data_IF_195083997113
#
_entry.id   IF_195083997113
#
_cell.length_a   1.000
_cell.length_b   1.000
_cell.length_c   1.000
_cell.angle_alpha   90.00
_cell.angle_beta   90.00
_cell.angle_gamma   90.00
#
_symmetry.space_group_name_H-M   'P 1'
#
loop_
_entity.id
_entity.type
_entity.pdbx_description
1 polymer ?
#
# COMPACT_ATOMS: atom_id res chain seq x y z
N UNK A 1 -4.93 -1.21 -21.10
CA UNK A 1 -6.35 -1.09 -20.06
C UNK A 1 -5.73 -1.73 -18.55
N UNK A 2 -6.41 -0.90 -17.49
CA UNK A 2 -6.28 -1.67 -16.40
C UNK A 2 -7.73 -2.79 -15.92
N UNK A 3 -7.57 -3.86 -15.58
CA UNK A 3 -8.27 -4.89 -15.15
C UNK A 3 -8.77 -4.98 -13.84
N UNK A 4 -8.06 -4.76 -13.08
CA UNK A 4 -8.06 -5.33 -11.32
C UNK A 4 -7.47 -4.47 -10.64
N UNK A 5 -7.58 -3.90 -9.38
CA UNK A 5 -6.74 -3.25 -8.19
C UNK A 5 -6.28 -3.88 -7.08
N UNK A 6 -5.86 -4.31 -6.59
CA UNK A 6 -5.31 -4.79 -5.43
C UNK A 6 -4.70 -3.74 -4.56
N UNK A 7 -5.13 -3.54 -3.19
CA UNK A 7 -5.11 -2.13 -2.05
C UNK A 7 -4.48 -3.72 -1.12
N UNK A 8 -4.10 -2.77 -0.05
CA UNK A 8 -3.68 -3.45 1.19
C UNK A 8 -4.64 -3.17 2.39
N UNK A 9 -5.08 -4.12 2.96
CA UNK A 9 -6.71 -4.14 3.73
C UNK A 9 -6.48 -2.74 4.82
N UNK A 10 -7.59 -2.76 5.42
CA UNK A 10 -7.86 -1.05 6.19
C UNK A 10 -8.58 -1.67 7.15
N UNK A 11 -8.71 -0.73 8.02
CA UNK A 11 -9.89 -0.71 9.01
C UNK A 11 -10.77 0.20 8.81
N UNK A 12 -12.04 -0.17 9.41
CA UNK A 12 -13.24 0.96 9.50
C UNK A 12 -12.82 2.36 10.61
N UNK A 13 -12.94 3.43 9.93
CA UNK A 13 -12.58 4.52 11.38
C UNK A 13 -13.53 4.30 12.34
N UNK A 14 -14.56 3.58 12.48
CA UNK A 14 -15.50 3.50 13.86
C UNK A 14 -15.30 1.93 14.68
N UNK A 15 -13.98 1.01 13.95
CA UNK A 15 -14.34 -0.07 14.02
C UNK A 15 -13.81 -0.47 15.78
N UNK A 16 -13.80 -1.14 16.63
CA UNK A 16 -13.40 -0.91 17.98
C UNK A 16 -13.42 -2.24 18.20
N UNK A 17 -12.34 -2.64 19.21
CA UNK A 17 -11.97 -4.57 19.48
C UNK A 17 -13.00 -4.54 20.14
N UNK A 18 -13.72 -6.18 20.29
CA UNK A 18 -14.62 -6.88 21.15
C UNK A 18 -14.01 -7.09 22.12
N UNK A 19 -14.64 -7.19 23.21
CA UNK A 19 -14.19 -7.37 25.05
C UNK A 19 -13.27 -8.58 24.45
N UNK A 20 -13.24 -9.45 24.09
CA UNK A 20 -13.25 -11.10 24.02
C UNK A 20 -12.16 -11.00 22.72
N UNK A 21 -11.78 -9.77 22.29
CA UNK A 21 -10.61 -9.79 21.26
C UNK A 21 -9.05 -10.00 21.83
N UNK A 22 -8.12 -10.21 20.99
CA UNK A 22 -7.29 -11.06 21.50
C UNK A 22 -6.24 -9.74 21.79
N UNK A 23 -5.18 -10.06 22.69
CA UNK A 23 -4.43 -9.08 23.53
C UNK A 23 -3.51 -8.10 22.67
N UNK A 24 -3.27 -9.03 21.37
CA UNK A 24 -2.45 -8.19 20.23
C UNK A 24 -2.89 -7.45 19.30
N UNK A 25 -4.39 -7.70 19.68
CA UNK A 25 -5.86 -6.64 18.70
C UNK A 25 -5.86 -5.30 19.37
N UNK A 26 -6.32 -5.60 20.83
CA UNK A 26 -6.22 -4.59 21.50
C UNK A 26 -4.65 -3.47 21.68
N UNK A 27 -3.76 -3.96 22.26
CA UNK A 27 -2.27 -3.17 21.90
C UNK A 27 -2.09 -2.44 21.02
N UNK A 28 -2.63 -3.34 19.84
CA UNK A 28 -2.24 -2.96 18.00
C UNK A 28 -3.55 -1.72 18.27
N UNK A 29 -4.37 -1.63 18.36
CA UNK A 29 -5.76 -0.57 18.58
C UNK A 29 -5.20 0.40 19.24
N UNK A 30 -4.70 0.28 20.43
CA UNK A 30 -4.27 1.25 21.66
C UNK A 30 -2.98 2.09 20.87
N UNK A 31 -2.21 1.66 19.90
CA UNK A 31 -1.18 2.10 19.45
C UNK A 31 -1.80 3.44 17.97
N UNK A 32 -2.72 2.42 17.44
CA UNK A 32 -3.76 3.34 16.30
C UNK A 32 -4.62 4.49 17.07
N UNK A 33 -5.25 4.74 17.94
CA UNK A 33 -5.96 5.30 18.75
C UNK A 33 -4.92 6.56 19.11
N UNK A 34 -4.02 6.05 19.87
CA UNK A 34 -3.12 6.95 20.48
C UNK A 34 -2.16 7.42 19.53
N UNK A 35 -2.17 7.37 18.04
CA UNK A 35 -0.69 7.80 17.24
C UNK A 35 -1.00 9.19 17.06
N UNK A 36 0.33 9.80 17.33
CA UNK A 36 0.51 11.42 17.31
C UNK A 36 1.76 11.55 16.35
N UNK A 37 1.48 13.03 16.06
CA UNK A 37 2.70 13.43 15.54
C UNK A 37 4.13 13.82 16.50
N UNK A 38 3.86 13.80 17.27
CA UNK A 38 5.27 13.79 17.93
C UNK A 38 6.20 12.42 18.17
N UNK A 39 5.73 11.32 18.22
CA UNK A 39 5.82 9.89 18.39
C UNK A 39 5.72 8.99 17.37
N UNK A 40 6.17 8.52 15.95
CA UNK A 40 5.29 7.53 15.42
C UNK A 40 6.44 6.90 15.13
N UNK A 41 7.85 6.77 15.58
CA UNK A 41 9.29 5.58 15.18
C UNK A 41 8.63 4.64 16.02
N UNK A 42 8.41 4.38 17.41
CA UNK A 42 8.03 3.81 18.67
C UNK A 42 7.02 3.02 18.54
N UNK A 43 6.08 3.54 18.34
CA UNK A 43 4.82 3.06 17.64
C UNK A 43 4.76 2.40 16.96
N UNK A 44 5.32 3.09 15.73
CA UNK A 44 5.76 2.18 14.17
C UNK A 44 6.20 0.86 14.14
N UNK A 45 7.65 0.68 15.29
CA UNK A 45 8.22 -0.19 15.43
C UNK A 45 7.83 -1.31 16.17
N UNK A 46 6.80 -0.94 17.45
CA UNK A 46 5.79 -2.00 18.04
C UNK A 46 4.80 -2.80 17.51
N UNK A 47 3.90 -1.94 16.85
CA UNK A 47 3.25 -2.10 15.43
C UNK A 47 3.77 -3.62 14.62
N UNK A 48 5.03 -3.28 14.18
CA UNK A 48 5.79 -3.99 13.14
C UNK A 48 6.06 -5.27 14.42
N UNK A 49 6.60 -5.14 15.26
CA UNK A 49 6.78 -6.51 16.16
C UNK A 49 5.53 -7.17 16.23
N UNK A 50 4.82 -6.17 17.03
CA UNK A 50 3.42 -7.68 17.13
C UNK A 50 2.71 -8.04 16.22
N UNK A 51 2.87 -7.18 14.80
CA UNK A 51 2.42 -8.24 13.55
C UNK A 51 3.39 -9.42 13.40
N UNK A 52 4.65 -9.47 13.42
CA UNK A 52 5.41 -10.90 13.66
C UNK A 52 5.15 -11.51 14.28
N UNK A 53 4.84 -10.93 15.81
CA UNK A 53 4.36 -12.34 17.15
C UNK A 53 3.11 -12.95 16.63
N UNK A 54 2.32 -11.88 15.82
CA UNK A 54 1.43 -12.54 15.37
C UNK A 54 0.95 -13.89 14.44
N UNK A 55 2.25 -13.45 13.77
CA UNK A 55 2.33 -14.01 12.72
C UNK A 55 3.00 -15.51 12.82
N UNK A 56 4.03 -15.58 14.14
CA UNK A 56 4.53 -16.59 14.48
C UNK A 56 3.59 -17.87 15.33
N UNK A 57 2.31 -17.12 16.11
CA UNK A 57 1.45 -17.89 17.03
C UNK A 57 0.74 -18.07 15.99
N UNK A 58 -0.06 -17.61 14.38
CA UNK A 58 -0.77 -17.45 14.00
C UNK A 58 0.14 -18.84 12.81
N UNK A 59 1.55 -19.21 13.15
CA UNK A 59 1.80 -20.11 11.83
C UNK A 59 1.68 -21.42 12.81
N UNK A 60 1.84 -21.45 14.44
CA UNK A 60 1.52 -22.13 15.42
C UNK A 60 0.17 -22.77 15.81
N UNK A 61 -0.32 -21.99 14.99
CA UNK A 61 -2.12 -22.03 15.16
C UNK A 61 -2.96 -21.99 16.75
N UNK A 62 -1.73 -21.01 17.34
CA UNK A 62 -2.49 -20.24 18.77
C UNK A 62 -3.30 -19.26 18.18
N UNK A 63 -3.10 -18.46 17.44
CA UNK A 63 -3.97 -17.39 16.88
C UNK A 63 -4.80 -17.27 15.81
N UNK A 64 -6.15 -17.60 15.70
CA UNK A 64 -6.90 -17.75 14.65
C UNK A 64 -6.95 -16.74 13.44
N UNK A 65 -7.14 -17.42 12.40
CA UNK A 65 -7.22 -16.45 11.31
C UNK A 65 -8.24 -15.28 10.75
N UNK A 66 -9.30 -14.82 11.70
CA UNK A 66 -9.78 -13.72 12.16
C UNK A 66 -9.22 -12.54 12.90
N UNK A 67 -8.58 -13.54 13.93
CA UNK A 67 -7.48 -12.34 14.82
C UNK A 67 -6.26 -11.43 13.93
N UNK A 68 -5.45 -12.63 13.19
CA UNK A 68 -4.98 -12.82 12.18
C UNK A 68 -5.01 -11.29 11.24
N UNK A 69 -6.36 -11.24 10.61
CA UNK A 69 -6.45 -10.59 9.79
C UNK A 69 -7.16 -9.07 10.94
N UNK A 70 -7.48 -8.90 11.53
CA UNK A 70 -7.45 -8.22 12.25
C UNK A 70 -6.24 -7.26 12.45
N UNK A 71 -5.75 -8.15 13.11
CA UNK A 71 -4.01 -7.82 13.01
C UNK A 71 -3.51 -7.12 11.92
N UNK A 72 -3.78 -7.61 10.90
CA UNK A 72 -3.27 -7.15 9.39
C UNK A 72 -4.11 -5.74 8.88
N UNK A 73 -5.45 -5.52 9.06
CA UNK A 73 -5.72 -4.70 9.40
C UNK A 73 -5.27 -3.04 10.07
N UNK A 74 -5.42 -3.96 11.19
CA UNK A 74 -4.86 -2.39 12.07
C UNK A 74 -3.48 -1.84 11.85
N UNK A 75 -2.50 -3.21 11.28
CA UNK A 75 -0.91 -2.47 10.82
C UNK A 75 -1.21 -1.63 9.85
N UNK A 76 -1.67 -1.95 8.51
CA UNK A 76 -2.03 -1.33 7.51
C UNK A 76 -3.02 -0.27 7.76
N UNK A 77 -3.65 0.31 8.56
CA UNK A 77 -3.97 1.57 9.11
C UNK A 77 -3.05 2.39 9.50
N UNK A 78 -2.24 1.54 10.56
CA UNK A 78 -1.56 2.54 11.38
C UNK A 78 -0.68 3.05 10.18
N UNK A 79 -0.09 2.11 9.33
CA UNK A 79 0.95 2.68 8.24
C UNK A 79 0.72 4.07 7.58
N UNK A 80 -0.56 3.53 7.24
CA UNK A 80 -1.29 4.95 6.73
C UNK A 80 -1.40 6.27 7.32
N UNK A 81 -2.02 6.20 8.18
CA UNK A 81 -2.11 7.12 9.17
C UNK A 81 -0.39 7.87 9.39
N UNK A 82 0.51 7.33 9.96
CA UNK A 82 1.90 7.76 9.71
C UNK A 82 2.51 8.27 8.77
N UNK A 83 1.93 7.34 7.30
CA UNK A 83 1.99 8.30 5.92
C UNK A 83 1.82 9.71 5.82
N UNK A 84 0.84 9.55 6.52
CA UNK A 84 -0.55 10.97 6.74
C UNK A 84 0.36 12.04 6.91
N UNK A 85 0.42 11.53 8.26
CA UNK A 85 1.23 12.87 8.95
C UNK A 85 3.08 12.89 8.55
N UNK A 86 2.99 11.95 8.04
CA UNK A 86 4.73 12.04 7.77
C UNK A 86 5.02 12.81 6.03
N UNK A 87 3.73 12.86 5.59
CA UNK A 87 3.59 13.24 4.04
C UNK A 87 3.56 15.04 4.41
N UNK A 88 3.29 15.09 5.57
CA UNK A 88 3.24 16.57 6.04
C UNK A 88 4.06 17.45 6.64
N UNK A 89 5.11 16.31 6.88
CA UNK A 89 6.40 17.01 7.79
C UNK A 89 7.26 17.71 6.97
N UNK A 90 7.89 19.06 7.22
CA UNK A 90 8.89 19.39 6.57
C UNK A 90 10.72 18.61 6.22
N UNK A 91 10.62 17.93 7.30
CA UNK A 91 11.69 16.46 7.29
C UNK A 91 10.96 15.40 7.79
N UNK A 92 11.57 14.29 6.90
CA UNK A 92 10.62 13.15 6.97
C UNK A 92 11.66 12.00 7.42
N UNK A 93 11.81 11.16 8.75
CA UNK A 93 12.36 10.28 8.61
C UNK A 93 12.58 9.43 7.53
N UNK A 94 13.83 9.01 7.20
CA UNK A 94 13.93 8.33 5.96
C UNK A 94 13.06 6.57 6.36
N UNK A 95 12.94 5.86 7.50
CA UNK A 95 12.33 4.92 7.31
C UNK A 95 10.49 5.12 6.88
N UNK A 96 10.18 6.23 6.88
CA UNK A 96 8.89 6.65 6.08
C UNK A 96 9.00 6.78 5.34
N UNK A 97 9.88 7.63 4.39
CA UNK A 97 9.49 7.80 2.87
C UNK A 97 9.71 6.56 2.27
N UNK A 98 10.11 5.36 2.83
CA UNK A 98 9.98 4.33 1.64
C UNK A 98 8.45 3.31 2.21
N UNK A 99 7.77 4.00 2.92
CA UNK A 99 6.25 3.85 3.22
C UNK A 99 4.92 4.28 2.65
N UNK A 100 4.71 4.74 1.69
CA UNK A 100 4.39 5.47 0.49
C UNK A 100 4.42 4.26 -0.36
N UNK A 101 5.77 3.86 -0.59
CA UNK A 101 5.74 2.71 -1.63
C UNK A 101 5.24 1.27 -1.58
N UNK A 102 5.60 1.03 -0.01
CA UNK A 102 4.62 0.15 0.19
C UNK A 102 2.91 -0.06 0.15
N UNK A 103 2.51 1.38 1.10
CA UNK A 103 1.29 1.74 0.74
C UNK A 103 0.58 1.77 -0.72
N UNK A 104 1.36 1.80 -1.84
CA UNK A 104 1.17 2.10 -2.82
C UNK A 104 0.13 0.72 -3.64
N UNK A 105 -1.61 1.04 -4.39
CA UNK A 105 -1.90 -0.11 -4.76
C UNK A 105 -1.06 -0.64 -6.08
N UNK A 106 -1.45 -1.79 -6.12
CA UNK A 106 -1.21 -2.62 -7.46
C UNK A 106 -1.91 -2.36 -8.65
N UNK A 107 -2.05 -1.78 -9.55
CA UNK A 107 -3.25 -2.09 -10.93
C UNK A 107 -2.52 -2.55 -12.12
N UNK A 108 -3.49 -4.18 -12.35
CA UNK A 108 -3.12 -4.99 -13.14
C UNK A 108 -3.59 -5.06 -14.88
N UNK A 109 -3.14 -4.59 -15.21
CA UNK A 109 -3.24 -4.23 -16.97
C UNK A 109 -3.21 -5.08 -17.46
N UNK A 110 -3.92 -4.97 -18.73
CA UNK A 110 -3.34 -5.90 -19.49
C UNK A 110 -2.76 -6.32 -20.62
N UNK A 111 -1.03 -6.10 -20.45
CA UNK A 111 0.02 -5.91 -21.14
C UNK A 111 0.88 -7.19 -20.54
N UNK A 112 2.07 -7.24 -21.37
CA UNK A 112 3.11 -7.82 -21.17
C UNK A 112 4.34 -7.01 -20.84
N UNK A 113 4.78 -7.03 -19.55
CA UNK A 113 6.24 -6.27 -19.69
C UNK A 113 7.10 -6.42 -20.59
N UNK A 114 7.38 -7.59 -20.97
CA UNK A 114 8.49 -8.21 -21.09
C UNK A 114 8.36 -8.52 -22.99
N UNK A 115 6.81 -7.83 -23.35
CA UNK A 115 6.69 -8.12 -24.76
C UNK A 115 6.70 -7.15 -25.25
N UNK A 116 5.53 -5.90 -24.17
CA UNK A 116 5.84 -4.87 -24.86
C UNK A 116 6.48 -3.26 -24.07
N UNK A 117 7.07 -4.00 -23.32
CA UNK A 117 7.89 -2.90 -22.89
C UNK A 117 9.45 -3.65 -22.55
N UNK A 118 10.33 -4.23 -23.73
CA UNK A 118 11.13 -5.10 -23.50
C UNK A 118 12.41 -4.11 -22.35
N UNK A 119 12.81 -2.85 -23.15
CA UNK A 119 13.47 -1.66 -22.94
C UNK A 119 13.86 -1.42 -21.52
N UNK A 120 12.03 -1.23 -20.73
CA UNK A 120 11.86 -1.53 -19.42
C UNK A 120 12.33 -1.79 -18.38
N UNK A 121 12.76 -3.57 -18.47
CA UNK A 121 13.46 -4.23 -17.64
C UNK A 121 15.17 -4.63 -18.54
N UNK A 122 15.47 -4.26 -19.47
CA UNK A 122 16.76 -4.88 -20.07
C UNK A 122 17.48 -3.84 -19.91
N UNK A 123 16.84 -2.76 -19.87
CA UNK A 123 17.91 -1.35 -20.01
C UNK A 123 17.56 -0.38 -18.73
N UNK A 124 16.96 -0.56 -17.94
CA UNK A 124 15.74 0.39 -17.34
C UNK A 124 15.01 1.86 -18.10
N UNK A 125 14.94 1.33 -19.46
CA UNK A 125 14.21 2.28 -19.77
C UNK A 125 12.73 3.15 -19.17
N UNK A 126 12.87 4.47 -18.49
CA UNK A 126 11.51 4.69 -18.18
C UNK A 126 10.95 5.36 -19.53
N UNK A 127 9.30 4.72 -19.72
CA UNK A 127 8.82 5.11 -19.98
C UNK A 127 7.03 6.34 -19.58
N UNK A 128 7.04 7.53 -20.62
CA UNK A 128 5.76 8.16 -20.00
C UNK A 128 4.52 7.48 -19.74
N UNK A 129 4.08 7.16 -18.51
CA UNK A 129 2.80 6.63 -18.26
C UNK A 129 1.42 7.30 -18.00
N UNK A 130 0.79 7.74 -18.27
CA UNK A 130 -0.55 8.77 -17.67
C UNK A 130 -1.66 7.86 -18.14
N UNK A 131 -2.67 8.53 -17.46
CA UNK A 131 -3.99 8.23 -17.41
C UNK A 131 -4.93 8.79 -19.09
N UNK A 132 -5.31 8.41 -20.06
CA UNK A 132 -5.88 8.82 -21.08
C UNK A 132 -7.09 9.31 -20.65
N UNK A 133 -8.02 8.99 -20.25
CA UNK A 133 -9.12 9.06 -19.15
C UNK A 133 -9.28 10.38 -17.82
N UNK A 134 -10.64 10.34 -17.44
CA UNK A 134 -11.01 11.34 -16.38
C UNK A 134 -9.72 12.72 -16.25
N UNK A 135 -9.29 12.81 -17.10
CA UNK A 135 -7.85 14.38 -17.07
C UNK A 135 -8.50 15.40 -16.35
N UNK A 136 -9.59 15.72 -16.35
CA UNK A 136 -10.44 17.11 -15.39
C UNK A 136 -10.39 16.24 -14.20
N UNK A 137 -10.30 14.68 -13.54
CA UNK A 137 -10.56 14.68 -12.27
C UNK A 137 -9.16 15.05 -11.66
N UNK A 138 -9.03 14.95 -10.45
CA UNK A 138 -7.73 14.78 -9.42
C UNK A 138 -7.62 13.14 -9.43
N UNK A 139 -6.95 12.59 -9.59
CA UNK A 139 -6.23 11.21 -9.10
C UNK A 139 -6.19 11.30 -7.72
N UNK A 140 -7.09 10.05 -6.79
CA UNK A 140 -7.22 9.96 -5.75
C UNK A 140 -6.13 8.79 -5.33
N UNK A 141 -5.60 7.41 -5.76
CA UNK A 141 -4.70 7.09 -5.62
C UNK A 141 -3.16 7.23 -5.82
N UNK A 142 -2.09 6.24 -5.04
CA UNK A 142 -1.05 6.06 -5.87
C UNK A 142 -1.00 4.65 -5.77
N UNK A 143 -0.62 4.85 -7.34
CA UNK A 143 -0.08 2.88 -7.83
C UNK A 143 1.17 2.42 -7.85
N UNK A 144 1.29 1.46 -8.35
CA UNK A 144 2.58 0.63 -9.41
C UNK A 144 1.61 -0.29 -10.30
N UNK A 145 2.30 -0.77 -11.51
CA UNK A 145 1.97 -0.98 -12.01
C UNK A 145 2.03 -2.71 -12.51
N UNK A 146 1.06 -3.55 -12.51
CA UNK A 146 1.43 -5.06 -12.96
C UNK A 146 0.57 -5.52 -13.89
N UNK A 147 1.68 -6.43 -15.00
CA UNK A 147 1.39 -6.75 -16.06
C UNK A 147 0.58 -8.29 -15.67
N UNK A 148 -0.07 -9.00 -16.49
CA UNK A 148 -1.01 -10.13 -16.30
C UNK A 148 -0.37 -11.01 -17.21
N UNK A 149 0.81 -11.70 -16.87
CA UNK A 149 1.14 -13.07 -17.73
C UNK A 149 1.27 -14.22 -16.70
N UNK A 150 1.41 -15.13 -17.36
CA UNK A 150 1.30 -16.50 -16.45
C UNK A 150 2.69 -17.00 -15.60
N UNK A 151 3.20 -16.32 -16.16
CA UNK A 151 4.91 -16.35 -15.36
C UNK A 151 5.96 -15.01 -15.06
N UNK A 152 5.40 -13.89 -15.16
CA UNK A 152 5.59 -12.69 -14.75
C UNK A 152 5.43 -12.10 -13.60
N UNK A 153 6.06 -11.96 -13.17
CA UNK A 153 6.08 -10.45 -11.57
C UNK A 153 6.66 -9.14 -12.29
N UNK A 154 6.36 -8.97 -13.66
CA UNK A 154 6.35 -7.82 -14.44
C UNK A 154 5.74 -6.74 -13.75
N UNK A 155 6.31 -5.67 -13.28
CA UNK A 155 6.36 -4.94 -12.38
C UNK A 155 6.86 -3.32 -12.99
N UNK A 156 5.91 -1.90 -13.04
CA UNK A 156 6.72 -1.20 -13.43
C UNK A 156 6.01 -0.34 -11.98
N UNK A 157 7.41 0.30 -11.55
CA UNK A 157 7.47 1.08 -10.24
C UNK A 157 8.16 2.31 -9.89
N UNK A 158 8.71 2.51 -11.32
CA UNK A 158 9.79 3.94 -11.54
C UNK A 158 8.96 4.87 -12.34
N UNK A 159 8.73 5.54 -12.69
CA UNK A 159 7.99 6.69 -13.60
C UNK A 159 8.35 7.66 -14.09
N UNK A 160 8.52 8.53 -15.29
CA UNK A 160 8.65 9.69 -15.41
C UNK A 160 8.11 10.48 -14.99
N UNK A 161 8.99 11.63 -13.65
CA UNK A 161 8.19 12.99 -13.40
C UNK A 161 9.65 13.63 -12.89
N UNK A 162 9.01 14.78 -12.96
CA UNK A 162 9.19 16.32 -12.70
C UNK A 162 10.18 16.14 -10.84
N UNK A 163 10.03 15.51 -10.33
CA UNK A 163 10.66 14.78 -9.23
C UNK A 163 11.68 13.31 -9.03
N UNK A 164 12.83 13.81 -8.47
CA UNK A 164 13.28 12.33 -8.86
C UNK A 164 12.97 11.66 -7.93
N UNK A 165 12.99 10.17 -8.71
CA UNK A 165 12.53 8.91 -7.64
C UNK A 165 11.26 9.01 -7.49
N UNK A 166 10.80 9.28 -8.64
CA UNK A 166 9.17 8.94 -8.49
C UNK A 166 8.96 7.21 -8.52
N UNK A 167 8.66 6.61 -7.62
CA UNK A 167 7.91 5.18 -7.34
C UNK A 167 6.63 4.96 -7.60
N UNK A 168 5.61 5.75 -7.25
CA UNK A 168 4.56 5.88 -7.78
C UNK A 168 3.59 6.66 -8.74
N UNK A 169 2.44 6.30 -9.46
CA UNK A 169 1.64 6.80 -10.35
C UNK A 169 0.36 7.33 -9.49
N UNK A 170 0.18 8.66 -9.94
CA UNK A 170 -1.09 8.96 -9.46
C UNK A 170 -2.21 8.53 -10.49
N UNK A 171 -2.84 7.91 -9.98
CA UNK A 171 -4.47 7.03 -10.62
C UNK A 171 -6.06 7.23 -10.11
N UNK A 172 -6.65 7.09 -10.58
CA UNK A 172 -8.25 7.01 -10.23
C UNK A 172 -8.15 5.80 -9.57
N UNK A 173 -9.00 6.00 -8.64
CA UNK A 173 -9.82 4.22 -8.58
C UNK A 173 -10.64 3.80 -9.38
N UNK A 174 -10.60 2.86 -9.31
CA UNK A 174 -11.67 2.24 -10.41
C UNK A 174 -13.14 2.41 -10.14
N UNK A 175 -13.86 2.75 -11.55
CA UNK A 175 -15.43 2.25 -10.99
C UNK A 175 -16.19 0.96 -11.91
N UNK A 176 -17.08 0.64 -11.06
CA UNK A 176 -18.14 -0.33 -11.58
C UNK A 176 -18.08 -0.19 -13.34
N UNK A 177 -18.33 -1.27 -13.51
CA UNK A 177 -18.14 -1.22 -15.82
C UNK A 177 -17.81 0.00 -16.58
N UNK A 178 -16.82 0.90 -15.64
CA UNK A 178 -16.10 1.79 -16.23
C UNK A 178 -14.68 1.46 -17.00
N UNK A 179 -14.16 1.50 -18.38
CA UNK A 179 -12.97 0.53 -18.55
C UNK A 179 -12.26 1.80 -18.48
N UNK A 180 -10.75 1.45 -17.56
CA UNK A 180 -9.63 2.75 -17.61
C UNK A 180 -8.71 2.34 -18.25
N UNK A 181 -8.14 3.42 -18.82
CA UNK A 181 -7.00 3.22 -19.56
C UNK A 181 -5.73 4.18 -19.43
N UNK A 182 -4.31 3.58 -19.83
CA UNK A 182 -3.56 4.37 -19.01
C UNK A 182 -2.72 4.85 -20.98
#
# INVERSE_FOLDING_TARGET
EVLETASLPEMDDDWEPGEDAHELVKELYDIWDNLSQRSMLEPWHDAQQIREEALDLFSHGIVDLNTRAQIEKLYWSICREINSIASGMKHCPEEFRKLSKLLADKYFCNFSLFQSLPDSWAIDQMFPIMPIQRLDERPDREATLQDMTCDSDGKIANFVSSRADTTTLPLHSLRDKEHYYL
#
